data_IF_441346739968
#
_entry.id   IF_441346739968
#
_cell.length_a   1.000
_cell.length_b   1.000
_cell.length_c   1.000
_cell.angle_alpha   90.00
_cell.angle_beta   90.00
_cell.angle_gamma   90.00
#
_symmetry.space_group_name_H-M   'P 1'
#
loop_
_entity.id
_entity.type
_entity.pdbx_description
1 polymer ?
#
# COMPACT_ATOMS: atom_id res chain seq x y z
N UNK A 1 11.69 3.60 11.51
CA UNK A 1 11.01 3.79 10.09
C UNK A 1 10.11 2.56 9.65
N UNK A 2 8.95 3.06 9.39
CA UNK A 2 8.03 1.52 9.17
C UNK A 2 8.34 1.45 7.23
N UNK A 3 8.65 0.58 6.82
CA UNK A 3 8.98 0.11 5.52
C UNK A 3 7.12 0.06 4.74
N UNK A 4 7.29 0.39 3.23
CA UNK A 4 6.42 0.12 2.06
C UNK A 4 5.33 -0.73 2.66
N UNK A 5 6.16 -2.36 3.32
CA UNK A 5 4.80 -3.29 3.24
C UNK A 5 4.32 -3.36 4.76
N UNK A 6 4.62 -2.22 5.85
CA UNK A 6 4.30 -2.31 7.22
C UNK A 6 3.27 -0.75 7.13
N UNK A 7 3.10 0.07 6.34
CA UNK A 7 2.35 0.81 5.94
C UNK A 7 1.51 0.37 5.47
N UNK A 8 1.31 -0.38 4.10
CA UNK A 8 0.32 -1.01 3.41
C UNK A 8 -0.55 -1.44 4.08
N UNK A 9 0.11 -2.60 5.23
CA UNK A 9 -0.40 -3.23 6.01
C UNK A 9 -1.37 -2.52 7.35
N UNK A 10 -0.81 -1.44 7.59
CA UNK A 10 -1.63 -0.81 8.35
C UNK A 10 -2.74 -0.05 7.83
N UNK A 11 -2.60 0.25 6.58
CA UNK A 11 -3.93 0.88 6.08
C UNK A 11 -4.90 -0.02 5.05
N UNK A 12 -4.48 -0.64 5.06
CA UNK A 12 -5.52 -2.27 4.76
C UNK A 12 -6.34 -2.42 5.73
N UNK A 13 -6.02 -2.22 7.15
CA UNK A 13 -6.41 -3.30 8.32
C UNK A 13 -7.23 -1.74 8.76
N UNK A 14 -6.58 -0.43 8.06
CA UNK A 14 -7.52 0.70 9.21
C UNK A 14 -8.96 0.92 8.04
N UNK A 15 -8.92 0.40 6.82
CA UNK A 15 -9.96 0.00 5.85
C UNK A 15 -10.72 -1.09 6.37
N UNK A 16 -10.81 -1.73 7.37
CA UNK A 16 -10.86 -3.10 7.17
C UNK A 16 -11.02 -4.00 5.87
N UNK A 17 -10.11 -4.25 5.16
CA UNK A 17 -9.83 -4.65 3.96
C UNK A 17 -9.23 -5.98 4.18
N UNK A 18 -9.74 -6.91 3.67
CA UNK A 18 -8.73 -8.45 3.24
C UNK A 18 -8.21 -8.19 2.19
N UNK A 19 -6.70 -9.09 2.27
CA UNK A 19 -5.94 -8.92 1.08
C UNK A 19 -6.66 -9.13 -0.69
N UNK A 20 -7.45 -10.05 -0.48
CA UNK A 20 -8.46 -10.09 -1.91
C UNK A 20 -8.91 -9.02 -2.32
N UNK A 21 -9.81 -8.34 -1.14
CA UNK A 21 -10.32 -7.33 -1.53
C UNK A 21 -9.54 -6.12 -2.24
N UNK A 22 -8.69 -5.87 -1.28
CA UNK A 22 -7.58 -4.92 -1.24
C UNK A 22 -7.24 -5.30 -2.80
N UNK A 23 -6.76 -6.44 -3.33
CA UNK A 23 -6.28 -6.84 -4.44
C UNK A 23 -7.14 -7.09 -5.32
N UNK A 24 -8.12 -7.24 -5.71
CA UNK A 24 -9.23 -6.82 -6.59
C UNK A 24 -9.67 -5.14 -6.71
N UNK A 25 -9.75 -4.43 -5.78
CA UNK A 25 -9.59 -2.97 -6.02
C UNK A 25 -8.75 -2.31 -7.04
N UNK A 26 -7.41 -3.37 -6.56
CA UNK A 26 -6.20 -2.55 -7.58
C UNK A 26 -6.22 -3.07 -8.93
N UNK A 27 -6.55 -4.42 -8.85
CA UNK A 27 -6.83 -4.76 -10.12
C UNK A 27 -4.94 -6.10 -10.31
N UNK A 28 -5.12 -6.81 -8.93
CA UNK A 28 -3.91 -7.63 -8.71
C UNK A 28 -4.41 -8.87 -8.53
N UNK A 29 -3.52 -9.47 -7.38
CA UNK A 29 -3.80 -11.09 -7.46
C UNK A 29 -3.75 -10.52 -5.88
N UNK A 30 -4.26 -11.47 -4.81
CA UNK A 30 -3.94 -11.34 -3.49
C UNK A 30 -2.80 -11.58 -2.73
N UNK A 31 -2.56 -12.63 -3.51
CA UNK A 31 -0.78 -12.83 -3.14
C UNK A 31 0.38 -11.76 -3.53
N UNK A 32 -0.05 -11.16 -4.69
CA UNK A 32 0.65 -9.93 -4.97
C UNK A 32 0.70 -9.15 -3.56
N UNK A 33 -0.52 -8.71 -2.87
CA UNK A 33 -0.72 -8.02 -1.49
C UNK A 33 0.48 -8.74 -0.28
N UNK A 34 0.38 -9.85 -0.61
CA UNK A 34 0.83 -10.41 0.43
C UNK A 34 2.57 -9.97 0.55
N UNK A 35 3.19 -10.29 -1.02
CA UNK A 35 4.35 -9.99 -1.28
C UNK A 35 4.97 -8.20 -0.96
N UNK A 36 4.14 -7.69 -1.07
CA UNK A 36 4.37 -6.63 -0.78
C UNK A 36 4.00 -6.07 0.88
N UNK A 37 3.37 -7.05 1.33
CA UNK A 37 3.37 -6.49 2.97
C UNK A 37 4.40 -6.94 3.42
N UNK A 38 4.98 -8.12 2.95
CA UNK A 38 6.35 -8.88 3.53
C UNK A 38 7.74 -8.25 3.11
N UNK A 39 7.69 -7.49 2.08
CA UNK A 39 8.75 -6.88 1.80
C UNK A 39 9.47 -8.44 0.54
N UNK A 40 8.80 -8.85 0.06
CA UNK A 40 9.22 -9.86 -0.84
C UNK A 40 9.07 -9.80 -2.81
N UNK A 41 8.88 -8.07 -2.67
CA UNK A 41 8.19 -8.00 -3.88
C UNK A 41 8.30 -6.26 -4.03
N UNK A 42 9.04 -5.41 -4.44
CA UNK A 42 8.64 -4.28 -4.78
C UNK A 42 7.24 -3.74 -5.73
N UNK A 43 6.56 -2.81 -5.51
CA UNK A 43 5.35 -2.82 -6.19
C UNK A 43 6.00 -1.94 -7.29
N UNK A 44 5.17 -1.74 -8.95
CA UNK A 44 6.01 -0.82 -9.96
C UNK A 44 5.38 0.47 -9.08
N UNK A 45 5.57 1.59 -9.89
CA UNK A 45 5.50 3.04 -9.86
C UNK A 45 3.66 3.37 -10.27
N UNK A 46 3.12 2.36 -11.38
CA UNK A 46 1.47 2.60 -11.25
C UNK A 46 0.93 2.06 -9.95
N UNK A 47 1.47 0.57 -9.72
CA UNK A 47 0.68 0.30 -8.59
C UNK A 47 0.86 0.98 -7.06
N UNK A 48 2.26 1.52 -7.19
CA UNK A 48 2.39 2.70 -6.06
C UNK A 48 1.02 4.07 -6.15
N UNK A 49 1.22 4.39 -7.19
CA UNK A 49 0.14 5.99 -7.57
C UNK A 49 -1.21 5.45 -6.98
N UNK A 50 -1.23 4.09 -7.76
CA UNK A 50 -3.18 3.16 -7.34
C UNK A 50 -3.57 3.26 -5.70
N UNK A 51 -2.47 2.71 -4.66
CA UNK A 51 -2.74 3.06 -4.11
C UNK A 51 -2.36 3.85 -2.85
N UNK A 52 -2.07 4.76 -3.21
CA UNK A 52 -1.72 6.42 -2.58
C UNK A 52 -3.13 6.99 -2.99
N UNK A 53 -3.36 6.84 -4.34
CA UNK A 53 -5.14 7.03 -4.79
C UNK A 53 -6.09 6.58 -3.66
N UNK A 54 -5.71 5.19 -3.53
CA UNK A 54 -7.10 4.69 -3.36
C UNK A 54 -7.22 4.89 -1.69
N UNK A 55 -5.69 4.75 -0.67
CA UNK A 55 -5.91 5.28 0.56
C UNK A 55 -5.71 6.52 0.70
N UNK A 56 -5.67 7.94 -0.23
CA UNK A 56 -5.35 8.94 0.47
C UNK A 56 -4.36 9.74 1.16
N UNK A 57 -3.54 9.12 0.51
CA UNK A 57 -2.04 9.08 1.14
C UNK A 57 -1.08 9.84 0.22
N UNK A 58 -0.17 10.06 0.87
CA UNK A 58 1.19 10.73 0.12
C UNK A 58 2.19 9.66 -0.56
N UNK A 59 2.28 9.75 -1.85
CA UNK A 59 3.87 8.48 -1.70
C UNK A 59 4.73 8.55 -1.06
N UNK A 60 5.57 9.02 -0.59
CA UNK A 60 6.34 9.52 0.46
C UNK A 60 5.96 8.80 1.36
N UNK A 61 4.77 8.94 2.26
CA UNK A 61 4.14 8.66 3.23
C UNK A 61 3.91 6.82 3.10
N UNK A 62 3.60 6.60 1.40
CA UNK A 62 3.22 5.21 1.26
C UNK A 62 4.41 4.48 1.48
N UNK A 63 5.71 5.00 0.79
CA UNK A 63 7.20 4.27 0.17
C UNK A 63 8.09 4.52 1.91
N UNK A 64 7.86 5.04 3.27
CA UNK A 64 8.55 5.29 4.00
C UNK A 64 9.40 6.32 4.19
N UNK A 65 9.40 7.33 3.43
CA UNK A 65 9.94 8.44 3.41
C UNK A 65 9.81 9.42 4.17
N UNK A 66 8.39 9.88 4.63
CA UNK A 66 7.99 10.81 5.47
C UNK A 66 6.61 10.18 6.42
N UNK A 67 6.36 10.53 7.70
CA UNK A 67 5.36 9.90 8.49
C UNK A 67 4.40 11.13 8.29
N UNK A 68 4.61 11.82 7.59
CA UNK A 68 2.77 12.75 6.92
C UNK A 68 2.16 12.19 6.23
N UNK A 69 1.01 11.72 6.19
CA UNK A 69 0.11 11.12 5.45
C UNK A 69 -0.39 11.94 4.30
N UNK A 70 -0.36 13.06 4.69
CA UNK A 70 -1.08 14.59 4.11
C UNK A 70 -0.80 14.14 2.26
N UNK A 71 -1.52 14.20 1.34
CA UNK A 71 -1.14 14.35 0.18
C UNK A 71 -0.66 16.33 -0.26
N UNK A 72 0.38 16.17 -0.55
CA UNK A 72 0.84 17.32 -1.43
C UNK A 72 0.51 17.68 -2.86
#
# INVERSE_FOLDING_TARGET
MDTLGERLRYLRKSKNLKREELAAIIGLTPRVITFYETGDRDPSLKVLLALADYFDVSLDYLVGRSDDPRRH
#
